data_IF_764220595533
#
_entry.id   IF_764220595533
#
_cell.length_a   1.000
_cell.length_b   1.000
_cell.length_c   1.000
_cell.angle_alpha   90.00
_cell.angle_beta   90.00
_cell.angle_gamma   90.00
#
_symmetry.space_group_name_H-M   'P 1'
#
loop_
_entity.id
_entity.type
_entity.pdbx_description
1 polymer ?
#
# COMPACT_ATOMS: atom_id res chain seq x y z
N UNK A 1 32.88 -40.94 -8.47
CA UNK A 1 32.80 -39.56 -8.35
C UNK A 1 31.20 -38.63 -8.91
N UNK A 2 30.79 -38.56 -7.44
CA UNK A 2 29.58 -37.61 -7.23
C UNK A 2 29.72 -36.49 -7.06
N UNK A 3 29.19 -35.58 -8.38
CA UNK A 3 29.25 -34.16 -7.70
C UNK A 3 28.04 -33.65 -7.49
N UNK A 4 27.99 -33.21 -6.26
CA UNK A 4 26.79 -32.74 -5.61
C UNK A 4 26.52 -31.30 -5.88
N UNK A 5 25.16 -31.23 -6.23
CA UNK A 5 24.41 -30.21 -6.73
C UNK A 5 24.03 -29.22 -5.68
N UNK A 6 24.87 -27.85 -5.97
CA UNK A 6 24.31 -27.00 -4.93
C UNK A 6 22.97 -26.26 -5.29
N UNK A 7 21.64 -26.38 -4.13
CA UNK A 7 20.51 -25.80 -4.65
C UNK A 7 21.00 -24.31 -4.25
N UNK A 8 20.99 -23.02 -4.53
CA UNK A 8 21.42 -21.66 -4.81
C UNK A 8 19.88 -21.43 -3.94
N UNK A 9 19.93 -20.92 -2.67
CA UNK A 9 19.18 -20.59 -1.41
C UNK A 9 18.38 -19.14 -2.20
N UNK A 10 17.42 -18.89 -2.14
CA UNK A 10 16.77 -17.59 -2.98
C UNK A 10 16.98 -16.80 -2.05
N UNK A 11 17.56 -16.00 -1.66
CA UNK A 11 17.85 -14.78 -0.33
C UNK A 11 16.68 -13.90 -0.12
N UNK A 12 16.20 -14.17 1.07
CA UNK A 12 14.88 -13.07 0.95
C UNK A 12 15.43 -11.60 1.05
N UNK A 13 14.65 -10.42 0.15
CA UNK A 13 15.12 -9.26 0.31
C UNK A 13 15.02 -9.01 1.91
N UNK A 14 16.10 -8.14 2.45
CA UNK A 14 15.93 -7.88 3.26
C UNK A 14 15.23 -6.18 3.51
N UNK A 15 13.51 -6.32 4.58
CA UNK A 15 13.38 -5.50 4.56
C UNK A 15 14.07 -4.19 5.08
N UNK A 16 13.72 -2.57 4.76
CA UNK A 16 14.18 -1.78 5.48
C UNK A 16 14.76 -1.80 6.41
N UNK A 17 16.36 -1.71 6.94
CA UNK A 17 16.41 -1.45 8.47
C UNK A 17 15.62 -0.26 9.30
N UNK A 18 15.40 -0.76 10.37
CA UNK A 18 15.04 -0.17 11.36
C UNK A 18 15.37 0.82 11.94
N UNK A 19 14.80 1.79 11.69
CA UNK A 19 15.47 3.21 11.82
C UNK A 19 15.94 2.87 13.27
N UNK A 20 17.60 3.21 13.41
CA UNK A 20 18.36 3.10 15.21
C UNK A 20 18.07 4.42 15.50
N UNK A 21 17.80 5.39 14.85
CA UNK A 21 17.81 6.43 15.97
C UNK A 21 16.23 7.08 16.06
N UNK A 22 15.74 6.89 17.14
CA UNK A 22 14.61 7.18 18.00
C UNK A 22 14.19 6.41 19.17
N UNK A 23 13.35 6.96 20.18
CA UNK A 23 13.19 6.66 21.17
C UNK A 23 12.80 5.46 21.01
N UNK A 24 13.67 3.79 21.66
CA UNK A 24 13.15 2.96 21.61
C UNK A 24 11.26 2.47 22.08
N UNK A 25 10.47 1.96 21.82
CA UNK A 25 9.05 1.60 22.02
C UNK A 25 9.89 0.96 23.93
N UNK A 26 8.81 1.76 24.61
CA UNK A 26 8.86 1.20 25.56
C UNK A 26 8.78 -0.72 26.13
N UNK A 27 9.61 -1.36 27.00
CA UNK A 27 8.99 -2.52 26.75
C UNK A 27 7.65 -2.55 27.03
N UNK A 28 7.10 -3.84 26.66
CA UNK A 28 5.52 -3.67 27.36
C UNK A 28 5.93 -4.14 28.85
N UNK A 29 5.61 -3.69 29.68
CA UNK A 29 5.56 -3.81 31.16
C UNK A 29 4.60 -5.22 31.53
N UNK A 30 3.31 -5.09 30.68
CA UNK A 30 2.44 -6.49 31.22
C UNK A 30 2.68 -7.38 29.68
N UNK A 31 2.60 -8.43 30.10
CA UNK A 31 2.63 -9.77 29.42
C UNK A 31 1.56 -10.43 29.92
N UNK A 32 0.13 -10.55 28.84
CA UNK A 32 -0.92 -11.01 28.99
C UNK A 32 -0.70 -12.72 28.13
N UNK A 33 -0.58 -13.52 28.63
CA UNK A 33 -0.66 -14.84 28.57
C UNK A 33 -2.63 -15.01 28.14
N UNK A 34 -2.36 -15.45 26.63
CA UNK A 34 -4.04 -15.38 26.01
C UNK A 34 -4.28 -16.76 25.40
N UNK A 35 -4.95 -17.39 25.98
CA UNK A 35 -5.55 -18.71 26.07
C UNK A 35 -6.52 -18.89 25.14
N UNK A 36 -6.29 -19.90 23.97
CA UNK A 36 -6.97 -20.37 23.28
C UNK A 36 -8.84 -20.89 23.64
N UNK A 37 -9.88 -20.42 23.03
CA UNK A 37 -10.58 -21.47 23.13
C UNK A 37 -10.71 -23.08 23.34
N UNK A 38 -10.09 -23.27 22.67
CA UNK A 38 -9.91 -24.97 22.87
C UNK A 38 -9.02 -25.11 23.88
N UNK A 39 -8.36 -24.49 24.59
CA UNK A 39 -7.26 -25.01 25.82
C UNK A 39 -8.39 -24.31 26.81
N UNK A 40 -8.96 -23.18 26.92
CA UNK A 40 -10.14 -22.80 27.69
C UNK A 40 -11.62 -24.05 27.56
N UNK A 41 -11.83 -24.45 26.88
CA UNK A 41 -12.68 -26.00 27.03
C UNK A 41 -11.89 -26.81 27.23
N UNK A 42 -11.06 -27.03 27.47
CA UNK A 42 -10.25 -28.23 28.45
C UNK A 42 -9.82 -28.09 29.45
N UNK A 43 -9.20 -26.55 29.87
CA UNK A 43 -9.57 -26.60 31.53
C UNK A 43 -10.94 -26.76 31.68
N UNK A 44 -12.27 -25.71 31.45
CA UNK A 44 -13.38 -26.12 31.94
C UNK A 44 -13.44 -27.46 32.06
N UNK A 45 -13.62 -28.43 31.29
CA UNK A 45 -13.38 -30.35 31.38
C UNK A 45 -12.92 -30.26 32.47
N UNK A 46 -11.92 -30.17 33.04
CA UNK A 46 -10.70 -30.60 34.20
C UNK A 46 -10.96 -30.07 34.89
N UNK A 47 -11.43 -28.98 35.00
CA UNK A 47 -12.23 -28.16 36.27
C UNK A 47 -13.42 -28.82 36.76
N UNK A 48 -14.25 -29.19 35.67
CA UNK A 48 -15.53 -30.02 36.51
C UNK A 48 -15.20 -31.80 36.98
N UNK A 49 -14.25 -32.01 36.63
CA UNK A 49 -13.64 -33.29 36.60
C UNK A 49 -13.09 -33.70 38.61
N UNK A 50 -11.69 -32.66 38.32
CA UNK A 50 -10.97 -33.12 39.25
C UNK A 50 -11.03 -31.48 40.34
N UNK A 51 -11.48 -30.55 39.84
CA UNK A 51 -11.28 -28.85 40.79
C UNK A 51 -10.49 -28.36 40.44
N UNK A 52 -10.87 -27.07 41.53
CA UNK A 52 -9.51 -25.87 40.81
C UNK A 52 -8.15 -26.17 41.29
N UNK A 53 -7.60 -26.58 41.75
CA UNK A 53 -6.54 -27.13 42.69
C UNK A 53 -5.69 -27.89 41.55
N UNK A 54 -6.51 -29.07 41.69
CA UNK A 54 -5.70 -29.84 40.53
C UNK A 54 -5.63 -29.17 38.85
N UNK A 55 -6.53 -28.56 39.21
CA UNK A 55 -6.42 -27.64 37.25
C UNK A 55 -5.26 -26.87 37.32
N UNK A 56 -4.66 -26.54 38.35
CA UNK A 56 -3.53 -25.01 38.20
C UNK A 56 -2.46 -26.01 38.71
N UNK A 57 -2.19 -26.75 39.26
CA UNK A 57 -1.23 -27.76 39.11
C UNK A 57 -1.10 -28.60 37.59
N UNK A 58 -2.31 -28.85 37.13
CA UNK A 58 -1.83 -29.64 35.47
C UNK A 58 -1.76 -28.79 34.54
N UNK A 59 -2.40 -27.64 35.01
CA UNK A 59 -1.93 -26.44 33.31
C UNK A 59 -1.38 -25.30 33.49
N UNK A 60 -1.00 -25.49 34.52
CA UNK A 60 0.07 -23.77 35.56
C UNK A 60 0.95 -23.95 36.68
N UNK A 61 1.63 -25.21 36.24
CA UNK A 61 3.00 -25.53 37.37
C UNK A 61 3.49 -24.92 37.99
N UNK A 62 3.90 -23.65 37.37
CA UNK A 62 5.06 -23.03 37.61
C UNK A 62 4.74 -21.30 38.34
N UNK A 63 3.20 -21.11 37.96
CA UNK A 63 2.91 -19.52 38.31
C UNK A 63 3.40 -19.92 39.89
N UNK A 64 3.09 -18.10 40.81
CA UNK A 64 3.56 -17.76 41.69
C UNK A 64 2.08 -17.50 42.60
N UNK A 65 1.94 -17.86 43.52
CA UNK A 65 0.61 -17.41 44.33
C UNK A 65 -0.11 -16.16 43.75
N UNK A 66 -0.04 -15.11 43.39
CA UNK A 66 -0.52 -13.91 42.71
C UNK A 66 -1.36 -14.19 41.43
N UNK A 67 -0.01 -15.00 40.53
CA UNK A 67 -0.19 -15.17 39.13
C UNK A 67 -2.07 -16.67 38.93
N UNK A 68 -1.05 -17.43 40.35
CA UNK A 68 -2.17 -18.51 40.56
C UNK A 68 -3.73 -18.09 40.64
N UNK A 69 -3.60 -17.18 41.46
CA UNK A 69 -5.02 -16.51 42.09
C UNK A 69 -5.78 -15.29 40.60
N UNK A 70 -5.07 -15.27 39.62
CA UNK A 70 -5.43 -14.28 38.32
C UNK A 70 -5.72 -15.26 37.03
N UNK A 71 -5.05 -16.59 37.33
CA UNK A 71 -5.91 -17.82 36.77
C UNK A 71 -6.89 -18.66 37.39
N UNK A 72 -6.99 -18.05 38.51
CA UNK A 72 -8.26 -19.22 39.31
C UNK A 72 -9.43 -18.21 38.72
N UNK A 73 -9.17 -16.82 38.88
CA UNK A 73 -10.34 -16.11 38.77
C UNK A 73 -10.96 -15.39 37.16
N UNK A 74 -10.07 -16.00 36.05
CA UNK A 74 -9.84 -16.24 34.41
C UNK A 74 -11.09 -17.54 34.89
N UNK A 75 -10.55 -18.56 35.23
CA UNK A 75 -11.05 -20.04 34.92
C UNK A 75 -12.39 -19.80 35.70
N UNK A 76 -12.76 -19.52 36.51
CA UNK A 76 -14.24 -19.07 36.78
C UNK A 76 -15.27 -18.14 35.78
N UNK A 77 -14.67 -16.91 35.58
CA UNK A 77 -14.95 -16.26 34.25
C UNK A 77 -15.49 -17.24 32.71
N UNK A 78 -14.59 -18.10 32.78
CA UNK A 78 -14.53 -18.96 31.95
C UNK A 78 -15.97 -20.16 32.11
N UNK A 79 -15.95 -20.35 33.21
CA UNK A 79 -17.21 -21.36 33.58
C UNK A 79 -18.18 -20.46 33.34
N UNK A 80 -18.16 -19.58 33.67
CA UNK A 80 -19.65 -18.80 33.31
C UNK A 80 -19.78 -18.34 32.22
N UNK A 81 -18.91 -18.39 31.09
CA UNK A 81 -19.19 -18.01 30.19
C UNK A 81 -18.93 -19.31 29.06
N UNK A 82 -19.47 -20.58 29.97
CA UNK A 82 -18.57 -22.20 29.22
C UNK A 82 -19.40 -22.19 28.03
N UNK A 83 -20.83 -21.65 27.73
CA UNK A 83 -21.98 -22.37 26.12
C UNK A 83 -21.35 -21.78 25.44
N UNK A 84 -20.77 -20.42 25.48
CA UNK A 84 -20.23 -19.77 24.48
C UNK A 84 -18.48 -20.05 24.10
N UNK A 85 -17.99 -20.25 25.29
CA UNK A 85 -16.41 -20.82 24.90
C UNK A 85 -16.38 -22.34 24.22
N UNK A 86 -17.83 -23.15 24.55
CA UNK A 86 -17.88 -24.43 23.92
C UNK A 86 -18.45 -24.44 22.38
N UNK A 87 -19.38 -23.34 22.03
CA UNK A 87 -19.65 -23.02 20.74
C UNK A 87 -17.99 -22.56 19.83
N UNK A 88 -17.44 -21.46 20.67
CA UNK A 88 -16.56 -21.21 19.61
C UNK A 88 -15.43 -22.50 19.50
N UNK A 89 -15.32 -23.08 20.46
CA UNK A 89 -14.20 -24.25 20.37
C UNK A 89 -14.52 -25.60 19.55
N UNK A 90 -16.05 -25.56 19.34
CA UNK A 90 -16.57 -26.82 18.34
C UNK A 90 -16.48 -26.13 16.62
N UNK A 91 -16.31 -24.83 16.07
CA UNK A 91 -16.31 -24.35 15.41
C UNK A 91 -14.29 -24.38 14.66
N UNK A 92 -13.99 -24.91 13.83
CA UNK A 92 -12.62 -25.05 12.93
C UNK A 92 -11.97 -23.82 13.37
N UNK A 93 -12.25 -22.81 12.76
CA UNK A 93 -11.94 -21.66 12.36
C UNK A 93 -11.91 -20.76 13.54
N UNK A 94 -12.62 -20.60 14.63
CA UNK A 94 -12.47 -20.41 15.80
C UNK A 94 -11.83 -20.61 16.99
N UNK A 95 -11.71 -22.05 16.80
CA UNK A 95 -10.76 -22.63 18.05
C UNK A 95 -9.40 -22.45 18.42
N UNK A 96 -9.06 -22.27 17.15
CA UNK A 96 -7.32 -21.33 18.13
C UNK A 96 -7.30 -20.10 18.02
N UNK A 97 -8.54 -19.41 17.92
CA UNK A 97 -8.53 -18.07 18.43
C UNK A 97 -8.79 -17.48 19.82
N UNK A 98 -7.91 -16.86 20.21
CA UNK A 98 -7.90 -16.32 21.76
C UNK A 98 -9.09 -15.05 22.10
N UNK A 99 -9.20 -14.84 20.99
CA UNK A 99 -10.32 -13.56 21.18
C UNK A 99 -10.91 -13.50 20.04
N UNK A 100 -12.77 -13.37 20.02
CA UNK A 100 -13.24 -12.92 18.63
C UNK A 100 -14.47 -11.78 19.69
N UNK A 101 -14.42 -11.25 18.14
CA UNK A 101 -15.47 -10.28 18.30
C UNK A 101 -16.26 -10.10 17.30
N UNK A 102 -17.62 -9.87 17.41
CA UNK A 102 -18.49 -9.91 15.88
C UNK A 102 -18.22 -8.87 15.25
N UNK A 103 -18.06 -8.98 13.27
CA UNK A 103 -17.80 -8.09 12.48
C UNK A 103 -19.14 -6.75 12.68
N UNK A 104 -18.73 -5.75 12.83
CA UNK A 104 -19.36 -4.51 13.65
C UNK A 104 -19.31 -3.89 14.31
N UNK A 105 -18.30 -5.02 15.75
CA UNK A 105 -18.69 -4.88 16.77
C UNK A 105 -17.62 -3.41 17.74
N UNK A 106 -18.35 -2.33 17.97
CA UNK A 106 -17.56 -1.15 18.48
C UNK A 106 -17.77 0.09 17.11
N UNK A 107 -18.73 -0.32 15.96
CA UNK A 107 -18.51 1.03 14.80
C UNK A 107 -19.25 1.93 15.85
N UNK A 108 -18.78 3.57 15.43
CA UNK A 108 -19.39 4.70 15.18
C UNK A 108 -20.46 5.08 14.63
N UNK A 109 -20.31 4.16 13.58
CA UNK A 109 -21.95 4.47 12.28
C UNK A 109 -22.74 3.90 12.80
N UNK A 110 -24.19 3.87 12.53
CA UNK A 110 -25.00 2.88 12.84
C UNK A 110 -25.66 1.84 11.71
N UNK A 111 -25.73 0.67 11.67
CA UNK A 111 -25.80 -0.12 11.06
C UNK A 111 -26.86 -0.06 9.53
N UNK A 112 -27.58 0.83 10.01
CA UNK A 112 -28.43 1.59 8.44
C UNK A 112 -27.40 2.37 7.71
N UNK A 113 -26.78 3.39 8.68
CA UNK A 113 -25.64 4.60 8.07
C UNK A 113 -24.37 3.46 7.29
N UNK A 114 -24.19 2.32 7.58
CA UNK A 114 -23.24 1.81 6.90
C UNK A 114 -23.54 0.85 5.50
N UNK A 115 -24.99 0.69 6.10
CA UNK A 115 -25.12 -0.05 4.46
C UNK A 115 -25.59 0.76 3.64
N UNK A 116 -26.14 2.07 4.05
CA UNK A 116 -25.95 3.20 2.99
C UNK A 116 -24.89 3.27 1.87
N UNK A 117 -23.62 3.40 2.86
CA UNK A 117 -22.35 3.75 2.81
C UNK A 117 -22.20 2.54 1.69
N UNK A 118 -22.09 0.84 1.80
CA UNK A 118 -22.21 0.07 1.20
C UNK A 118 -22.47 0.37 0.02
N UNK A 119 -24.15 0.36 -0.25
CA UNK A 119 -24.97 0.40 -1.19
C UNK A 119 -24.49 1.72 -2.03
N UNK A 120 -23.80 2.82 -1.85
CA UNK A 120 -23.10 3.78 -2.54
C UNK A 120 -21.86 3.53 -3.77
N UNK A 121 -20.87 2.35 -2.61
CA UNK A 121 -20.35 1.42 -3.61
C UNK A 121 -20.13 0.82 -4.27
N UNK A 122 -21.28 -0.36 -3.97
CA UNK A 122 -21.79 -0.86 -5.15
C UNK A 122 -22.39 -0.44 -6.38
N UNK A 123 -23.53 0.87 -6.23
CA UNK A 123 -23.72 1.28 -6.81
C UNK A 123 -22.58 2.24 -7.95
N UNK A 124 -21.81 2.92 -7.32
CA UNK A 124 -20.40 3.33 -7.70
C UNK A 124 -19.77 2.47 -8.96
N UNK A 125 -19.29 1.22 -8.70
CA UNK A 125 -18.87 0.03 -8.87
C UNK A 125 -19.38 -0.39 -10.35
N UNK A 126 -21.08 -0.52 -9.92
CA UNK A 126 -22.30 -0.85 -11.09
C UNK A 126 -22.43 0.28 -12.38
N UNK A 127 -21.66 1.47 -11.78
CA UNK A 127 -21.58 2.46 -12.58
C UNK A 127 -20.11 2.46 -13.27
N UNK A 128 -19.65 1.77 -12.65
CA UNK A 128 -18.06 1.83 -13.69
C UNK A 128 -16.86 2.70 -12.80
N UNK A 129 -17.56 3.85 -12.32
CA UNK A 129 -16.95 4.82 -11.32
C UNK A 129 -16.06 4.24 -10.40
N UNK A 130 -14.53 4.20 -10.92
CA UNK A 130 -13.62 4.21 -9.61
C UNK A 130 -13.64 4.82 -8.61
N UNK A 131 -13.78 3.79 -7.27
CA UNK A 131 -14.09 4.01 -5.61
C UNK A 131 -13.10 3.71 -5.47
N UNK A 132 -11.84 5.32 -4.80
CA UNK A 132 -11.04 5.16 -4.00
C UNK A 132 -10.98 5.26 -2.89
N UNK A 133 -9.83 4.62 -2.28
CA UNK A 133 -10.20 4.82 -0.50
C UNK A 133 -10.92 6.54 0.31
N UNK A 134 -9.49 7.52 -0.60
CA UNK A 134 -10.29 8.65 -0.12
C UNK A 134 -11.78 9.03 -0.49
N UNK A 135 -12.39 8.58 -1.49
CA UNK A 135 -13.74 8.97 -1.87
C UNK A 135 -14.16 8.53 -0.71
N UNK A 136 -14.19 7.10 -0.27
CA UNK A 136 -15.07 6.37 0.95
C UNK A 136 -14.65 7.00 1.82
N UNK A 137 -13.35 7.61 2.06
CA UNK A 137 -13.46 8.60 3.49
C UNK A 137 -14.36 9.66 3.32
N UNK A 138 -14.74 10.72 2.18
CA UNK A 138 -15.00 11.65 2.51
C UNK A 138 -16.46 11.58 1.98
N UNK A 139 -17.15 10.26 1.92
CA UNK A 139 -18.55 9.68 1.44
C UNK A 139 -18.73 9.55 3.28
N UNK A 140 -17.68 8.48 3.80
CA UNK A 140 -18.03 8.61 5.43
C UNK A 140 -18.28 9.74 6.14
N UNK A 141 -17.51 10.70 5.98
CA UNK A 141 -17.55 11.62 6.73
C UNK A 141 -18.89 12.83 6.61
N UNK A 142 -19.41 12.59 5.16
CA UNK A 142 -20.34 13.23 4.77
C UNK A 142 -21.44 12.34 5.50
N UNK A 143 -21.80 10.98 5.17
CA UNK A 143 -22.70 10.22 5.60
C UNK A 143 -22.81 10.31 7.50
N UNK A 144 -22.01 10.77 8.22
CA UNK A 144 -21.96 11.00 9.83
C UNK A 144 -22.17 11.84 10.00
N UNK A 145 -22.18 12.78 8.83
CA UNK A 145 -22.72 14.54 9.25
C UNK A 145 -24.43 14.29 9.42
N UNK A 146 -24.56 13.68 8.02
CA UNK A 146 -25.68 13.57 7.85
C UNK A 146 -26.78 12.78 8.73
N UNK A 147 -25.93 11.54 9.54
CA UNK A 147 -26.45 11.11 10.44
C UNK A 147 -26.24 12.06 12.24
N UNK A 148 -26.19 13.36 11.77
CA UNK A 148 -25.59 14.32 12.92
C UNK A 148 -24.61 14.16 14.17
N UNK A 149 -23.96 13.14 13.29
CA UNK A 149 -22.39 13.31 14.27
C UNK A 149 -21.58 14.28 14.26
N UNK A 150 -20.86 15.25 15.16
CA UNK A 150 -19.91 15.94 14.77
C UNK A 150 -18.62 15.66 14.13
N UNK A 151 -17.67 16.53 14.03
CA UNK A 151 -16.47 15.79 13.27
C UNK A 151 -15.64 15.28 14.37
N UNK A 152 -15.76 15.28 15.29
CA UNK A 152 -14.58 14.87 16.45
C UNK A 152 -15.17 13.48 16.99
N UNK A 153 -16.50 13.42 16.67
CA UNK A 153 -17.29 11.95 17.19
C UNK A 153 -17.04 11.11 16.01
N UNK A 154 -16.51 11.42 14.80
CA UNK A 154 -16.16 10.09 13.82
C UNK A 154 -15.21 10.99 12.94
N UNK A 155 -13.95 10.08 12.77
CA UNK A 155 -12.91 10.15 12.54
C UNK A 155 -12.53 8.65 11.10
N UNK A 156 -12.78 9.12 9.70
CA UNK A 156 -12.83 8.19 8.59
C UNK A 156 -11.58 7.80 8.88
N UNK A 157 -10.54 7.47 9.26
CA UNK A 157 -9.22 7.06 9.99
C UNK A 157 -8.89 5.75 9.16
N UNK A 158 -7.69 5.39 8.82
CA UNK A 158 -7.33 4.14 8.20
C UNK A 158 -8.05 2.78 8.89
N UNK A 159 -8.02 2.90 10.26
CA UNK A 159 -8.73 2.17 11.00
C UNK A 159 -10.78 1.40 10.33
N UNK A 160 -11.01 2.68 10.51
CA UNK A 160 -12.36 2.66 10.07
C UNK A 160 -12.48 2.27 9.02
N UNK A 161 -11.36 2.79 7.65
CA UNK A 161 -11.85 2.29 6.31
C UNK A 161 -11.19 0.98 6.50
N UNK A 162 -10.20 0.12 6.70
CA UNK A 162 -9.98 -1.19 6.86
C UNK A 162 -10.92 -1.93 7.54
N UNK A 163 -11.71 -1.54 8.42
CA UNK A 163 -12.52 -2.04 9.05
C UNK A 163 -13.68 -2.55 8.32
N UNK A 164 -14.29 -0.99 8.19
CA UNK A 164 -15.82 -1.54 6.87
C UNK A 164 -15.26 -2.19 5.90
N UNK A 165 -13.98 -2.25 4.66
CA UNK A 165 -13.88 -2.99 3.91
C UNK A 165 -13.56 -4.55 4.24
N UNK A 166 -13.31 -4.93 5.47
CA UNK A 166 -13.26 -5.96 6.11
C UNK A 166 -14.37 -7.02 6.38
N UNK A 167 -15.10 -5.75 6.94
CA UNK A 167 -16.30 -6.14 7.16
C UNK A 167 -17.41 -6.72 5.99
N UNK A 168 -17.60 -6.00 5.06
CA UNK A 168 -18.35 -6.02 4.16
C UNK A 168 -17.51 -6.81 3.05
N UNK A 169 -16.46 -7.15 3.00
CA UNK A 169 -15.61 -8.18 1.89
C UNK A 169 -15.95 -7.31 0.44
N UNK A 170 -15.06 -6.04 0.95
CA UNK A 170 -14.25 -5.21 -0.06
C UNK A 170 -12.73 -5.35 -0.41
N UNK A 171 -12.65 -4.98 -1.19
CA UNK A 171 -11.03 -5.23 -1.66
C UNK A 171 -10.30 -4.05 -2.69
N UNK A 172 -9.32 -3.73 -2.64
CA UNK A 172 -8.87 -2.85 -3.71
C UNK A 172 -8.21 -3.34 -4.75
N UNK A 173 -8.81 -3.52 -5.64
CA UNK A 173 -8.16 -3.99 -6.97
C UNK A 173 -8.21 -3.16 -7.89
N UNK A 174 -6.84 -3.63 -8.99
CA UNK A 174 -6.54 -3.21 -10.32
C UNK A 174 -7.07 -3.51 -11.33
N UNK A 175 -7.22 -3.18 -12.73
CA UNK A 175 -7.84 -3.13 -14.04
C UNK A 175 -6.42 -4.30 -14.24
N UNK A 176 -7.04 -5.21 -14.97
CA UNK A 176 -6.53 -6.61 -15.03
C UNK A 176 -5.49 -5.86 -16.61
N UNK A 177 -4.28 -5.89 -16.25
CA UNK A 177 -3.10 -5.87 -17.39
C UNK A 177 -1.83 -6.80 -17.03
N UNK A 178 -1.57 -7.59 -18.23
CA UNK A 178 -0.34 -8.34 -18.99
C UNK A 178 0.85 -7.67 -18.46
N UNK A 179 1.72 -8.50 -17.38
CA UNK A 179 3.29 -8.19 -17.73
C UNK A 179 4.15 -7.07 -17.81
N UNK A 180 5.22 -7.06 -16.45
CA UNK A 180 6.17 -5.94 -17.10
C UNK A 180 7.56 -6.97 -17.38
N UNK A 181 8.51 -7.15 -17.38
CA UNK A 181 10.19 -7.89 -18.32
C UNK A 181 10.98 -7.59 -17.10
N UNK A 182 11.42 -8.92 -16.53
CA UNK A 182 12.52 -8.22 -15.49
C UNK A 182 13.52 -7.65 -15.49
N UNK A 183 14.42 -7.04 -14.77
CA UNK A 183 15.72 -6.10 -15.63
C UNK A 183 17.24 -6.85 -14.92
N UNK A 184 17.59 -7.88 -15.26
CA UNK A 184 18.77 -8.58 -15.37
C UNK A 184 19.83 -8.14 -15.93
N UNK A 185 19.65 -7.76 -16.98
CA UNK A 185 20.19 -7.32 -18.05
C UNK A 185 21.34 -5.98 -18.35
N UNK A 186 20.49 -5.15 -17.06
CA UNK A 186 20.41 -3.47 -17.45
C UNK A 186 22.17 -2.92 -16.76
N UNK A 187 22.48 -3.65 -15.85
CA UNK A 187 23.83 -3.10 -14.73
C UNK A 187 24.97 -3.19 -15.60
N UNK A 188 25.09 -4.07 -16.80
CA UNK A 188 26.67 -4.26 -17.07
C UNK A 188 26.42 -2.89 -18.87
N UNK A 189 25.50 -3.43 -19.08
CA UNK A 189 25.18 -2.69 -20.30
C UNK A 189 25.28 -1.03 -19.91
N UNK A 190 24.45 -0.41 -18.57
CA UNK A 190 24.96 0.85 -17.71
C UNK A 190 26.75 1.81 -18.10
N UNK A 191 27.18 0.33 -17.19
CA UNK A 191 28.60 0.82 -17.12
C UNK A 191 29.42 0.98 -18.62
N UNK A 192 28.90 0.19 -19.61
CA UNK A 192 29.60 0.50 -20.74
C UNK A 192 29.58 1.71 -21.39
N UNK A 193 27.87 2.23 -21.18
CA UNK A 193 27.37 2.96 -21.86
C UNK A 193 28.04 4.50 -20.67
N UNK A 194 27.87 4.54 -19.29
CA UNK A 194 29.05 5.53 -18.60
C UNK A 194 30.36 5.66 -18.80
N UNK A 195 30.70 4.86 -19.14
CA UNK A 195 32.43 4.81 -19.08
C UNK A 195 32.35 5.77 -21.10
N UNK A 196 31.61 5.28 -21.91
CA UNK A 196 32.02 6.24 -22.68
C UNK A 196 30.78 7.44 -23.03
N UNK A 197 30.50 7.77 -21.85
CA UNK A 197 29.68 9.02 -22.18
C UNK A 197 30.86 10.07 -21.25
N UNK A 198 31.69 9.71 -20.23
CA UNK A 198 32.56 10.08 -19.50
C UNK A 198 33.71 10.55 -20.52
N UNK A 199 34.64 9.93 -21.59
CA UNK A 199 35.61 10.25 -22.26
C UNK A 199 35.11 11.19 -23.34
N UNK A 200 33.80 11.17 -23.51
CA UNK A 200 33.42 12.44 -24.37
C UNK A 200 33.15 13.77 -23.79
N UNK A 201 33.10 13.86 -22.65
CA UNK A 201 32.52 14.92 -21.47
C UNK A 201 34.10 15.33 -22.05
N UNK A 202 35.18 14.44 -21.40
CA UNK A 202 36.74 14.99 -21.03
C UNK A 202 37.34 15.85 -22.43
N UNK A 203 37.06 14.47 -24.14
CA UNK A 203 37.45 14.97 -24.70
C UNK A 203 37.19 16.47 -25.48
N UNK A 204 36.03 17.05 -25.03
CA UNK A 204 35.21 17.58 -25.56
C UNK A 204 35.00 19.08 -24.83
N UNK A 205 35.59 19.08 -23.52
CA UNK A 205 35.49 20.47 -22.52
C UNK A 205 33.51 20.53 -22.12
N UNK A 206 32.55 19.57 -22.29
CA UNK A 206 31.33 19.67 -22.19
C UNK A 206 30.81 19.79 -20.51
N UNK A 207 30.51 21.07 -20.57
CA UNK A 207 30.10 22.02 -19.11
C UNK A 207 28.57 21.49 -18.49
N UNK A 208 27.87 20.95 -19.63
CA UNK A 208 26.55 20.86 -19.16
C UNK A 208 25.66 19.79 -20.27
N UNK A 209 24.98 18.54 -19.61
CA UNK A 209 24.72 18.22 -19.98
C UNK A 209 22.85 18.41 -19.69
N UNK A 210 22.30 17.78 -20.65
CA UNK A 210 20.66 17.92 -20.68
C UNK A 210 19.82 16.61 -20.86
N UNK A 211 19.16 16.13 -19.77
CA UNK A 211 18.62 15.26 -20.15
C UNK A 211 16.72 15.11 -20.75
N UNK A 212 16.85 14.85 -22.32
CA UNK A 212 15.66 15.14 -22.45
C UNK A 212 14.45 13.86 -23.13
N UNK A 213 13.81 13.67 -22.18
CA UNK A 213 12.79 13.03 -21.95
C UNK A 213 11.44 12.89 -22.99
N UNK A 214 10.80 12.06 -23.51
CA UNK A 214 9.65 12.43 -24.22
C UNK A 214 8.24 11.27 -22.93
N UNK A 215 7.72 11.95 -22.36
CA UNK A 215 6.68 11.09 -21.58
C UNK A 215 4.53 11.17 -22.22
N UNK A 216 4.57 10.74 -21.92
CA UNK A 216 3.11 10.53 -22.60
C UNK A 216 2.33 10.81 -21.28
N UNK A 217 1.42 12.62 -21.66
CA UNK A 217 0.84 13.08 -20.95
C UNK A 217 -0.84 12.28 -21.26
N UNK A 218 -1.08 11.57 -20.31
CA UNK A 218 -3.13 11.21 -20.33
C UNK A 218 -3.63 12.03 -20.28
N UNK A 219 -5.12 12.24 -21.36
CA UNK A 219 -5.97 13.09 -21.45
C UNK A 219 -7.17 12.61 -20.20
N UNK A 220 -7.18 11.35 -19.61
CA UNK A 220 -7.95 10.61 -18.80
C UNK A 220 -6.82 10.69 -17.63
N UNK A 221 -7.24 10.69 -16.75
CA UNK A 221 -6.37 10.34 -15.26
C UNK A 221 -7.47 9.43 -14.68
N UNK A 222 -7.94 8.21 -14.42
CA UNK A 222 -8.52 7.56 -13.66
C UNK A 222 -8.22 6.94 -12.53
N UNK A 223 -8.12 6.62 -11.68
CA UNK A 223 -7.72 5.77 -10.78
C UNK A 223 -7.39 4.32 -11.33
N UNK A 224 -6.19 3.73 -10.99
CA UNK A 224 -5.88 2.81 -11.69
C UNK A 224 -6.79 1.22 -10.57
N UNK A 225 -6.62 1.49 -9.70
CA UNK A 225 -7.04 0.89 -8.32
C UNK A 225 -9.04 1.39 -7.78
N UNK A 226 -9.73 0.34 -7.66
CA UNK A 226 -11.09 0.74 -7.35
C UNK A 226 -11.53 -0.23 -6.45
N UNK A 227 -12.42 0.42 -5.23
CA UNK A 227 -12.93 -0.37 -3.88
C UNK A 227 -14.11 -1.80 -4.75
N UNK A 228 -14.13 -2.89 -5.09
CA UNK A 228 -14.90 -4.30 -5.35
C UNK A 228 -15.12 -5.09 -4.42
N UNK A 229 -16.37 -5.88 -4.41
CA UNK A 229 -16.40 -6.94 -4.02
C UNK A 229 -14.73 -8.09 -4.21
N UNK A 230 -14.89 -8.19 -2.73
CA UNK A 230 -13.55 -9.53 -2.66
C UNK A 230 -14.17 -10.63 -3.44
N UNK A 231 -13.17 -11.24 -4.40
CA UNK A 231 -13.24 -12.77 -5.48
C UNK A 231 -13.95 -11.63 -6.87
N UNK A 232 -14.26 -10.94 -6.84
CA UNK A 232 -14.85 -10.42 -8.37
C UNK A 232 -13.57 -10.70 -9.41
N UNK A 233 -13.14 -11.42 -10.57
CA UNK A 233 -12.55 -11.66 -11.58
C UNK A 233 -12.25 -10.85 -12.31
N UNK A 234 -13.79 -9.99 -12.36
CA UNK A 234 -13.44 -8.91 -13.46
C UNK A 234 -14.27 -7.43 -13.36
N UNK A 235 -12.99 -6.38 -13.28
CA UNK A 235 -13.23 -5.22 -12.91
C UNK A 235 -13.21 -4.30 -14.03
N UNK A 236 -14.63 -4.11 -13.98
CA UNK A 236 -15.22 -2.60 -14.95
C UNK A 236 -14.70 -1.55 -15.01
N UNK A 237 -14.44 -0.77 -15.20
CA UNK A 237 -14.40 0.86 -15.01
C UNK A 237 -14.44 1.35 -16.41
N UNK A 238 -15.57 2.58 -16.20
CA UNK A 238 -16.20 3.46 -17.44
C UNK A 238 -14.52 4.39 -17.73
N UNK A 239 -14.39 3.80 -19.14
CA UNK A 239 -13.32 5.25 -19.76
C UNK A 239 -14.05 5.42 -21.33
N UNK A 240 -13.64 6.64 -21.08
CA UNK A 240 -14.21 7.87 -22.33
C UNK A 240 -13.98 7.13 -23.77
N UNK A 241 -13.19 5.70 -23.66
CA UNK A 241 -12.38 5.17 -25.00
C UNK A 241 -11.24 5.85 -25.21
N UNK A 242 -10.67 6.34 -24.31
CA UNK A 242 -9.38 7.66 -24.93
C UNK A 242 -8.56 7.26 -23.84
N UNK A 243 -8.22 6.19 -23.11
CA UNK A 243 -7.43 6.04 -21.83
C UNK A 243 -5.96 5.68 -22.13
N UNK A 244 -5.89 5.42 -23.35
CA UNK A 244 -4.15 5.56 -24.17
C UNK A 244 -4.00 6.91 -25.39
N UNK A 245 -5.17 7.79 -25.53
CA UNK A 245 -5.05 9.30 -25.75
C UNK A 245 -4.03 9.86 -24.71
N UNK A 246 -2.96 10.38 -25.65
CA UNK A 246 -2.13 11.23 -24.90
C UNK A 246 -1.46 12.49 -25.36
N UNK A 247 -1.61 13.58 -24.67
CA UNK A 247 0.04 13.92 -25.77
C UNK A 247 1.22 13.44 -25.31
N UNK A 248 2.11 13.73 -26.27
CA UNK A 248 3.51 13.55 -25.94
C UNK A 248 3.93 15.16 -25.25
N UNK A 249 4.72 14.70 -24.00
CA UNK A 249 5.13 16.23 -23.47
C UNK A 249 6.88 15.85 -23.08
N UNK A 250 7.68 16.99 -23.91
CA UNK A 250 8.93 16.49 -23.49
C UNK A 250 9.64 17.49 -22.76
N UNK A 251 10.13 16.52 -21.80
CA UNK A 251 10.66 17.45 -20.44
C UNK A 251 12.32 17.10 -20.36
N UNK A 252 12.56 18.70 -20.22
CA UNK A 252 14.23 18.71 -20.48
C UNK A 252 14.54 19.00 -18.59
N UNK A 253 15.94 18.72 -18.48
CA UNK A 253 16.53 19.18 -17.12
C UNK A 253 17.86 18.91 -17.72
N UNK A 254 18.60 19.77 -16.81
CA UNK A 254 20.05 19.77 -16.70
C UNK A 254 20.69 19.08 -15.80
N UNK A 255 22.23 19.43 -15.96
CA UNK A 255 23.00 18.12 -14.69
C UNK A 255 23.17 19.54 -13.41
N UNK A 256 23.13 20.51 -13.72
CA UNK A 256 22.82 21.45 -12.37
C UNK A 256 21.67 21.19 -11.36
N UNK A 257 20.24 20.26 -11.72
CA UNK A 257 18.86 19.85 -11.17
C UNK A 257 18.07 21.33 -11.86
N UNK A 258 18.29 22.47 -12.82
CA UNK A 258 17.45 22.89 -12.97
C UNK A 258 16.44 22.12 -14.45
N UNK A 259 15.05 23.19 -14.25
CA UNK A 259 14.00 21.84 -15.26
C UNK A 259 13.68 22.93 -15.71
N UNK A 260 13.44 22.63 -17.35
CA UNK A 260 13.13 23.90 -17.94
C UNK A 260 12.23 23.39 -18.61
N UNK A 261 11.01 24.80 -19.64
CA UNK A 261 9.79 24.70 -19.53
C UNK A 261 9.44 23.25 -20.51
N UNK A 262 8.26 22.95 -20.31
CA UNK A 262 7.34 21.76 -20.75
C UNK A 262 7.33 22.14 -22.18
N UNK A 263 7.46 21.25 -23.21
CA UNK A 263 7.32 21.27 -24.42
C UNK A 263 6.16 20.08 -24.86
N UNK A 264 5.37 20.36 -25.49
CA UNK A 264 3.61 19.72 -25.83
C UNK A 264 4.13 19.01 -27.21
N UNK A 265 4.74 17.86 -27.41
CA UNK A 265 4.43 17.58 -28.98
C UNK A 265 3.40 16.94 -29.43
N UNK A 266 2.81 18.03 -29.96
CA UNK A 266 1.39 17.70 -30.68
C UNK A 266 1.28 17.05 -32.23
N UNK A 267 0.91 15.82 -32.16
CA UNK A 267 0.54 14.61 -33.17
C UNK A 267 -0.44 15.29 -34.54
N UNK A 268 0.20 15.90 -35.49
CA UNK A 268 -0.20 16.36 -36.83
C UNK A 268 -2.08 15.49 -37.22
N UNK A 269 -3.21 16.28 -37.21
CA UNK A 269 -4.44 15.14 -37.50
C UNK A 269 -3.44 14.12 -38.98
N UNK A 270 -3.63 12.81 -38.99
CA UNK A 270 -3.40 11.94 -40.29
C UNK A 270 -3.86 12.92 -41.67
N UNK A 271 -2.54 13.47 -42.82
CA UNK A 271 -3.68 13.71 -43.95
C UNK A 271 -3.22 13.00 -44.53
N UNK A 272 -3.86 12.92 -45.49
CA UNK A 272 -3.43 12.27 -47.17
C UNK A 272 -2.77 12.47 -48.01
N UNK A 273 -2.45 13.99 -47.95
CA UNK A 273 -0.84 14.48 -48.56
C UNK A 273 0.30 14.79 -48.03
N UNK A 274 1.18 14.17 -48.56
CA UNK A 274 2.87 14.13 -48.20
C UNK A 274 3.43 15.43 -47.90
N UNK A 275 2.36 16.26 -48.81
CA UNK A 275 2.87 18.19 -49.13
C UNK A 275 2.49 18.93 -47.95
N UNK A 276 1.26 18.63 -47.73
CA UNK A 276 0.46 19.38 -46.33
C UNK A 276 1.05 18.84 -45.29
N UNK A 277 1.31 17.64 -44.92
CA UNK A 277 2.15 17.13 -43.95
C UNK A 277 3.59 17.49 -43.70
N UNK A 278 3.86 18.24 -44.70
CA UNK A 278 5.32 18.96 -44.55
C UNK A 278 5.53 20.15 -44.12
N UNK A 279 4.66 20.91 -45.13
CA UNK A 279 4.48 22.52 -44.35
C UNK A 279 3.63 22.37 -43.31
N UNK A 280 2.97 21.32 -42.64
CA UNK A 280 2.42 21.31 -41.26
C UNK A 280 3.13 21.17 -40.29
N UNK A 281 4.49 20.37 -40.87
CA UNK A 281 5.69 19.92 -39.54
C UNK A 281 6.74 21.23 -39.59
N UNK A 282 7.14 22.12 -40.97
CA UNK A 282 7.86 23.05 -41.08
C UNK A 282 7.17 24.19 -40.10
N UNK A 283 5.99 24.69 -40.29
CA UNK A 283 5.36 25.84 -39.25
C UNK A 283 4.82 25.56 -37.91
N UNK A 284 5.56 24.20 -37.56
CA UNK A 284 5.64 23.86 -36.08
C UNK A 284 6.28 24.62 -35.40
N UNK A 285 5.71 26.29 -34.61
CA UNK A 285 6.68 26.74 -33.60
C UNK A 285 5.94 25.81 -32.70
N UNK A 286 6.71 25.06 -31.44
CA UNK A 286 7.09 24.44 -30.02
C UNK A 286 5.97 25.61 -29.15
N UNK A 287 4.85 26.03 -29.19
CA UNK A 287 4.46 26.79 -27.87
C UNK A 287 4.92 26.89 -26.35
N UNK A 288 5.71 27.52 -25.81
CA UNK A 288 5.80 27.20 -24.47
C UNK A 288 4.91 27.33 -23.61
N UNK A 289 4.01 26.00 -23.59
CA UNK A 289 3.01 26.63 -22.82
C UNK A 289 3.62 25.98 -21.08
N UNK A 290 3.23 27.27 -20.20
CA UNK A 290 3.76 27.23 -18.51
C UNK A 290 2.24 26.72 -18.06
N UNK A 291 2.37 25.37 -17.90
CA UNK A 291 1.67 24.29 -17.18
C UNK A 291 2.37 24.21 -15.65
N UNK A 292 1.51 24.41 -15.00
CA UNK A 292 1.85 24.29 -13.59
C UNK A 292 1.64 22.98 -12.67
N UNK A 293 2.57 22.36 -13.64
CA UNK A 293 2.17 20.66 -13.43
C UNK A 293 3.47 20.01 -12.13
N UNK A 294 5.08 20.90 -12.28
CA UNK A 294 6.01 20.58 -11.57
C UNK A 294 6.45 21.78 -10.55
N UNK A 295 6.09 22.31 -9.44
CA UNK A 295 6.71 23.00 -8.77
C UNK A 295 7.49 21.60 -7.88
N UNK A 296 6.88 20.48 -7.34
CA UNK A 296 7.30 20.23 -6.19
C UNK A 296 7.96 18.68 -6.10
N UNK A 297 8.57 18.70 -7.69
CA UNK A 297 9.74 17.68 -7.95
C UNK A 297 10.96 18.73 -7.19
N UNK A 298 11.52 17.97 -6.11
CA UNK A 298 12.85 18.95 -5.45
C UNK A 298 14.02 18.40 -6.62
N UNK A 299 15.03 19.47 -6.79
CA UNK A 299 16.20 19.73 -7.58
C UNK A 299 17.38 18.51 -7.66
N UNK A 300 17.32 18.02 -6.44
CA UNK A 300 17.82 16.80 -5.50
C UNK A 300 17.88 15.67 -6.21
N UNK A 301 16.04 15.66 -6.65
CA UNK A 301 16.34 13.99 -7.44
C UNK A 301 16.30 13.74 -8.68
N UNK A 302 16.87 15.13 -9.21
CA UNK A 302 16.89 15.21 -10.68
C UNK A 302 19.04 15.21 -10.36
N UNK A 303 19.15 15.78 -9.86
CA UNK A 303 20.98 15.91 -9.79
C UNK A 303 21.09 13.81 -9.55
N UNK A 304 20.45 13.41 -8.36
CA UNK A 304 21.10 12.31 -8.06
C UNK A 304 20.30 10.95 -9.36
N UNK A 305 19.45 11.15 -10.19
CA UNK A 305 19.31 10.89 -11.37
C UNK A 305 20.71 10.75 -12.05
N UNK A 306 21.11 11.61 -12.15
CA UNK A 306 22.71 11.96 -13.14
C UNK A 306 23.58 11.13 -12.31
N UNK A 307 23.25 11.26 -11.50
CA UNK A 307 24.90 10.68 -10.45
C UNK A 307 24.42 9.41 -10.60
N UNK A 308 23.23 8.69 -10.64
CA UNK A 308 22.50 7.17 -10.63
C UNK A 308 23.45 6.51 -11.77
N UNK A 309 22.95 7.66 -12.66
CA UNK A 309 23.29 7.00 -14.63
C UNK A 309 25.31 7.54 -15.01
N UNK A 310 25.83 8.05 -13.43
CA UNK A 310 27.34 8.13 -13.43
C UNK A 310 27.75 9.35 -14.30
N UNK A 311 26.74 10.41 -14.87
CA UNK A 311 27.41 11.56 -15.71
C UNK A 311 27.62 12.40 -15.08
N UNK A 312 27.43 12.77 -13.46
CA UNK A 312 28.39 13.65 -12.89
C UNK A 312 28.89 13.45 -11.77
N UNK A 313 30.03 13.98 -11.21
CA UNK A 313 30.87 12.98 -10.31
C UNK A 313 30.60 13.47 -8.62
N UNK A 314 30.15 12.68 -7.70
CA UNK A 314 30.54 12.66 -6.37
C UNK A 314 29.14 11.68 -6.20
N UNK A 315 29.17 10.98 -4.76
CA UNK A 315 28.04 9.56 -4.46
C UNK A 315 26.92 10.70 -4.55
N UNK A 316 26.25 9.30 -4.69
CA UNK A 316 24.47 9.48 -4.41
C UNK A 316 24.45 10.26 -3.41
N UNK A 317 23.98 11.08 -2.89
CA UNK A 317 23.71 11.62 -1.68
C UNK A 317 22.61 10.94 -1.24
N UNK A 318 22.08 9.67 -0.58
CA UNK A 318 21.17 9.47 0.50
C UNK A 318 21.59 10.14 1.69
N UNK A 319 21.21 11.40 1.91
CA UNK A 319 20.98 12.51 2.37
C UNK A 319 19.31 12.43 3.31
N UNK A 320 19.93 11.12 4.12
CA UNK A 320 18.79 12.04 4.66
C UNK A 320 18.78 13.57 5.98
N UNK A 321 17.52 13.89 4.12
CA UNK A 321 17.57 15.58 5.41
C UNK A 321 17.17 14.90 6.51
N UNK A 322 17.79 15.05 7.71
CA UNK A 322 17.23 15.90 9.37
C UNK A 322 16.59 16.61 9.05
N UNK A 323 14.93 16.24 8.89
CA UNK A 323 14.31 17.42 9.23
C UNK A 323 14.58 18.36 10.63
N UNK A 324 14.92 19.44 10.68
CA UNK A 324 14.78 20.29 11.02
C UNK A 324 13.25 19.92 12.13
N UNK A 325 13.25 19.62 13.15
CA UNK A 325 12.11 19.33 14.03
C UNK A 325 11.32 20.86 14.15
N UNK A 326 10.20 20.66 12.99
CA UNK A 326 8.90 21.44 13.09
C UNK A 326 7.88 21.13 14.07
N UNK A 327 8.19 22.71 14.43
CA UNK A 327 7.24 22.75 15.80
C UNK A 327 5.83 22.10 15.74
N UNK A 328 5.45 21.29 16.83
CA UNK A 328 3.85 20.91 17.03
C UNK A 328 3.01 21.47 16.61
N UNK A 329 3.29 22.47 16.71
CA UNK A 329 2.29 23.56 16.40
C UNK A 329 1.71 23.75 14.28
N UNK A 330 2.76 23.74 14.15
CA UNK A 330 3.03 23.95 12.87
C UNK A 330 2.78 22.67 11.99
N UNK A 331 2.96 21.52 12.27
CA UNK A 331 2.62 19.86 12.32
C UNK A 331 1.75 19.95 11.90
N UNK A 332 0.36 20.34 12.97
CA UNK A 332 -0.99 20.24 13.06
C UNK A 332 -1.69 21.49 12.34
N UNK A 333 -0.85 22.20 11.68
CA UNK A 333 -1.15 23.58 10.59
C UNK A 333 -1.10 22.61 9.05
N UNK A 334 0.45 22.30 9.21
CA UNK A 334 0.54 21.62 8.12
C UNK A 334 -0.45 19.70 7.65
N UNK A 335 -1.00 19.14 8.87
CA UNK A 335 -1.49 18.08 8.79
C UNK A 335 -3.02 18.83 8.27
N UNK A 336 -3.82 19.88 8.76
CA UNK A 336 -5.08 20.40 8.60
C UNK A 336 -5.09 21.22 7.20
N UNK A 337 -4.11 21.06 6.56
CA UNK A 337 -4.10 21.95 4.84
C UNK A 337 -3.15 21.49 3.77
N UNK A 338 -2.18 19.95 4.34
CA UNK A 338 -1.66 19.57 3.20
C UNK A 338 -2.59 18.31 2.88
N UNK A 339 -3.42 18.66 1.88
CA UNK A 339 -4.02 16.95 1.29
C UNK A 339 -3.16 16.41 0.26
N UNK A 340 -2.18 15.85 0.72
CA UNK A 340 -0.58 14.93 -0.75
C UNK A 340 -0.95 13.55 0.42
N UNK A 341 -1.79 12.62 -0.48
CA UNK A 341 -1.29 11.66 -1.17
C UNK A 341 -0.31 10.11 -0.35
N UNK A 342 -1.38 9.58 -0.62
CA UNK A 342 -0.78 7.84 -0.77
C UNK A 342 0.58 7.58 0.10
N UNK A 343 0.46 6.88 1.17
CA UNK A 343 0.29 5.89 1.75
C UNK A 343 0.67 4.99 1.76
N UNK A 344 1.91 4.20 0.82
CA UNK A 344 2.76 3.03 0.35
C UNK A 344 2.41 2.41 1.25
N UNK A 345 1.84 0.89 1.73
CA UNK A 345 1.69 0.16 2.36
C UNK A 345 2.83 -0.50 1.90
N UNK A 346 4.11 -0.90 2.44
CA UNK A 346 4.54 -1.88 1.89
C UNK A 346 4.76 -3.57 2.24
N UNK A 347 2.52 -4.08 2.29
CA UNK A 347 2.88 -5.06 2.79
C UNK A 347 2.00 -6.16 1.98
N UNK A 348 1.61 -5.37 1.16
CA UNK A 348 0.13 -6.06 0.03
C UNK A 348 0.54 -6.76 -0.97
N UNK A 349 1.55 -7.66 -1.40
CA UNK A 349 2.02 -8.49 -2.56
C UNK A 349 2.82 -9.94 -2.34
N UNK A 350 1.67 -10.49 -0.57
CA UNK A 350 1.81 -11.83 -0.77
C UNK A 350 0.60 -12.43 -1.18
N UNK A 351 0.47 -12.61 -2.48
CA UNK A 351 -0.14 -13.82 -2.62
C UNK A 351 -0.22 -14.94 -2.29
N UNK A 352 -1.21 -15.43 -1.19
CA UNK A 352 -1.21 -16.83 -0.54
C UNK A 352 -1.34 -17.59 -1.86
N UNK A 353 -0.49 -18.30 -2.67
CA UNK A 353 -0.68 -19.47 -3.67
C UNK A 353 -0.53 -20.69 -2.97
N UNK A 354 -1.69 -21.14 -2.11
CA UNK A 354 -1.48 -22.48 -1.90
C UNK A 354 -2.68 -23.02 -1.74
N UNK A 355 -2.64 -23.33 -3.36
CA UNK A 355 -3.60 -24.13 -3.63
C UNK A 355 -2.80 -25.64 -4.14
N UNK A 356 -2.87 -26.84 -3.01
CA UNK A 356 -2.31 -27.99 -2.93
C UNK A 356 -3.46 -28.83 -3.96
N UNK A 357 -3.09 -29.07 -5.08
CA UNK A 357 -3.52 -29.75 -5.82
C UNK A 357 -3.69 -31.42 -5.21
N UNK A 358 -4.77 -32.07 -4.61
CA UNK A 358 -4.74 -33.13 -4.34
C UNK A 358 -5.61 -33.95 -6.32
N UNK A 359 -4.58 -34.81 -6.73
CA UNK A 359 -4.89 -35.24 -8.05
C UNK A 359 -5.52 -36.36 -7.04
N UNK A 360 -7.25 -36.29 -6.99
CA UNK A 360 -8.24 -37.68 -7.03
C UNK A 360 -7.98 -38.42 -8.13
N UNK A 361 -7.93 -39.49 -8.81
CA UNK A 361 -7.74 -40.25 -10.03
C UNK A 361 -8.94 -40.40 -9.97
N UNK A 362 -9.53 -40.64 -11.48
CA UNK A 362 -10.81 -41.19 -11.88
C UNK A 362 -9.81 -41.43 -12.99
N UNK A 363 -9.23 -43.48 -13.03
CA UNK A 363 -9.76 -44.28 -13.88
C UNK A 363 -8.86 -45.36 -13.14
#
# INVERSE_FOLDING_TARGET
MEEDGLAQVQSRQRGRPVSKYGPKKKPKQFKNSVVTYSERLTLIKYYKSFGMSATLVAFHPHLNTVARESVRKKIFTWVKNRDFIQKMASSPGTTNISCWRPLGAGTTLSADTEEHLVRWVLDMSKDGVPVTNNMLKIMALEVAIDSGLQDHEFLAGWHRVHGFKRQHGLSMRARTRIGQDTPEDGVETLNGFASRIRCILADHNIERIYNADQTGVNYEYLPTKTLNPTGDRTISIKCGGKTKERVTAMLLADSTGAKHPLFLVLRPPQTRSSEVYRSNCSRRRARPLWVRLRKDLPTTTIVNGFKKCQHVDGPSTLAEESCEVLDDDVLVELFATCAVEDTMDPGNDIGNTGDEDEDAGLD
#
